data_IF_916716877250
#
_entry.id   IF_916716877250
#
_cell.length_a   1.000
_cell.length_b   1.000
_cell.length_c   1.000
_cell.angle_alpha   90.00
_cell.angle_beta   90.00
_cell.angle_gamma   90.00
#
_symmetry.space_group_name_H-M   'P 1'
#
loop_
_entity.id
_entity.type
_entity.pdbx_description
1 polymer ?
#
# COMPACT_ATOMS: atom_id res chain seq x y z
N UNK A 1 -40.99 -37.49 21.75
CA UNK A 1 -40.43 -36.02 22.42
C UNK A 1 -39.29 -35.43 20.80
N UNK A 2 -38.80 -37.00 20.25
CA UNK A 2 -37.68 -36.47 19.20
C UNK A 2 -37.96 -35.74 18.11
N UNK A 3 -39.12 -35.98 17.12
CA UNK A 3 -39.15 -35.62 16.32
C UNK A 3 -38.89 -33.56 15.81
N UNK A 4 -39.97 -33.11 16.84
CA UNK A 4 -39.52 -31.73 17.08
C UNK A 4 -38.03 -31.26 17.30
N UNK A 5 -37.14 -31.68 17.86
CA UNK A 5 -35.74 -31.48 17.93
C UNK A 5 -34.90 -31.55 16.71
N UNK A 6 -35.43 -32.91 16.07
CA UNK A 6 -34.71 -33.40 14.84
C UNK A 6 -35.11 -32.42 13.99
N UNK A 7 -36.54 -32.11 13.70
CA UNK A 7 -36.67 -31.15 13.03
C UNK A 7 -36.09 -29.54 12.65
N UNK A 8 -36.38 -29.08 14.56
CA UNK A 8 -35.25 -27.91 14.53
C UNK A 8 -33.92 -27.74 13.95
N UNK A 9 -32.93 -29.09 14.40
CA UNK A 9 -31.90 -29.12 13.69
C UNK A 9 -31.61 -29.04 12.72
N UNK A 10 -32.60 -29.76 11.72
CA UNK A 10 -32.27 -29.60 9.81
C UNK A 10 -32.80 -28.33 9.68
N UNK A 11 -33.47 -27.79 10.18
CA UNK A 11 -33.73 -26.05 10.07
C UNK A 11 -32.45 -25.55 10.20
N UNK A 12 -31.88 -25.78 11.43
CA UNK A 12 -30.81 -24.88 12.14
C UNK A 12 -29.48 -25.12 10.90
N UNK A 13 -29.42 -26.43 10.71
CA UNK A 13 -28.11 -26.96 9.49
C UNK A 13 -28.65 -26.27 8.30
N UNK A 14 -29.94 -26.17 7.68
CA UNK A 14 -30.28 -25.45 6.46
C UNK A 14 -29.79 -23.90 6.51
N UNK A 15 -30.29 -23.25 7.55
CA UNK A 15 -30.58 -21.48 7.72
C UNK A 15 -28.54 -21.41 7.55
N UNK A 16 -27.86 -22.56 8.12
CA UNK A 16 -26.32 -22.40 8.51
C UNK A 16 -25.90 -22.77 7.26
N UNK A 17 -25.73 -23.35 6.35
CA UNK A 17 -25.54 -23.55 5.14
C UNK A 17 -25.58 -22.92 4.04
N UNK A 18 -27.64 -21.89 4.48
CA UNK A 18 -27.69 -20.69 3.07
C UNK A 18 -26.54 -19.55 3.50
N UNK A 19 -26.54 -19.35 4.80
CA UNK A 19 -25.67 -18.29 5.14
C UNK A 19 -23.86 -18.44 4.66
N UNK A 20 -23.55 -18.98 4.75
CA UNK A 20 -22.23 -19.76 4.43
C UNK A 20 -21.95 -20.02 3.03
N UNK A 21 -23.34 -19.85 2.18
CA UNK A 21 -23.31 -19.62 0.42
C UNK A 21 -23.56 -18.52 0.22
N UNK A 22 -24.41 -17.02 0.87
CA UNK A 22 -24.30 -16.07 0.53
C UNK A 22 -23.09 -15.23 1.24
N UNK A 23 -21.87 -15.87 2.22
CA UNK A 23 -20.92 -15.41 2.48
C UNK A 23 -19.95 -15.53 1.21
N UNK A 24 -19.99 -16.79 0.79
CA UNK A 24 -19.10 -17.16 -0.30
C UNK A 24 -19.31 -16.05 -1.84
N UNK A 25 -20.71 -16.16 -2.11
CA UNK A 25 -21.17 -15.52 -3.23
C UNK A 25 -20.73 -13.73 -2.91
N UNK A 26 -20.94 -13.08 -1.75
CA UNK A 26 -20.04 -11.66 -1.37
C UNK A 26 -19.02 -11.72 -1.43
N UNK A 27 -17.64 -12.84 -1.00
CA UNK A 27 -16.63 -12.77 -1.12
C UNK A 27 -15.99 -13.07 -2.47
N UNK A 28 -16.77 -13.50 -3.61
CA UNK A 28 -16.28 -13.73 -4.90
C UNK A 28 -16.74 -12.63 -5.57
N UNK A 29 -18.04 -11.98 -4.82
CA UNK A 29 -18.25 -11.01 -6.06
C UNK A 29 -17.07 -9.67 -5.54
N UNK A 30 -16.72 -9.32 -4.26
CA UNK A 30 -15.77 -8.61 -4.05
C UNK A 30 -14.76 -9.40 -4.39
N UNK A 31 -13.95 -10.36 -4.85
CA UNK A 31 -13.12 -10.84 -5.47
C UNK A 31 -12.89 -10.02 -6.47
N UNK A 32 -13.77 -10.57 -7.69
CA UNK A 32 -14.28 -9.92 -9.02
C UNK A 32 -14.60 -8.39 -9.08
N UNK A 33 -14.57 -7.87 -8.28
CA UNK A 33 -14.94 -6.19 -8.49
C UNK A 33 -13.23 -5.72 -8.29
N UNK A 34 -12.66 -6.15 -7.22
CA UNK A 34 -10.98 -6.24 -6.63
C UNK A 34 -10.06 -6.38 -8.03
N UNK A 35 -10.42 -7.33 -8.54
CA UNK A 35 -9.98 -8.11 -9.97
C UNK A 35 -9.93 -6.70 -10.81
N UNK A 36 -11.62 -6.97 -11.34
CA UNK A 36 -11.63 -5.04 -12.28
C UNK A 36 -10.90 -4.13 -11.88
N UNK A 37 -11.11 -3.79 -10.90
CA UNK A 37 -10.12 -2.43 -9.85
C UNK A 37 -9.14 -2.73 -10.38
N UNK A 38 -8.20 -4.07 -10.17
CA UNK A 38 -6.18 -3.95 -10.07
C UNK A 38 -6.56 -3.84 -11.88
N UNK A 39 -7.33 -4.39 -13.18
CA UNK A 39 -7.21 -4.49 -14.45
C UNK A 39 -7.81 -2.71 -15.12
N UNK A 40 -8.26 -2.27 -14.13
CA UNK A 40 -8.30 -0.40 -14.33
C UNK A 40 -7.16 -0.04 -14.91
N UNK A 41 -6.84 1.29 -16.03
CA UNK A 41 -6.04 1.05 -16.80
C UNK A 41 -5.31 2.25 -15.84
N UNK A 42 -5.99 3.25 -14.83
CA UNK A 42 -5.64 3.96 -13.88
C UNK A 42 -5.02 3.88 -12.66
N UNK A 43 -5.26 2.43 -12.29
CA UNK A 43 -4.50 1.90 -11.37
C UNK A 43 -3.47 1.63 -11.73
N UNK A 44 -3.18 0.69 -13.02
CA UNK A 44 -2.15 0.16 -13.45
C UNK A 44 -0.68 1.43 -13.44
N UNK A 45 -1.41 2.52 -14.33
CA UNK A 45 -0.41 3.52 -14.27
C UNK A 45 -0.47 4.22 -12.72
N UNK A 46 -0.96 4.19 -11.73
CA UNK A 46 -0.52 4.25 -10.60
C UNK A 46 0.48 3.56 -9.93
N UNK A 47 0.31 2.23 -9.97
CA UNK A 47 1.67 1.20 -9.45
C UNK A 47 2.94 1.18 -10.07
N UNK A 48 2.77 1.61 -11.59
CA UNK A 48 3.52 1.94 -12.40
C UNK A 48 4.42 3.19 -12.17
N UNK A 49 3.64 4.13 -11.59
CA UNK A 49 4.29 5.52 -11.45
C UNK A 49 5.10 4.97 -9.94
N UNK A 50 4.52 4.62 -8.82
CA UNK A 50 5.33 4.34 -7.59
C UNK A 50 6.36 3.50 -8.16
N UNK A 51 6.46 2.16 -9.00
CA UNK A 51 7.40 1.76 -9.29
C UNK A 51 8.86 2.31 -9.67
N UNK A 52 8.17 3.05 -10.41
CA UNK A 52 9.37 4.25 -11.90
C UNK A 52 9.98 5.25 -10.58
N UNK A 53 9.38 5.89 -9.27
CA UNK A 53 9.72 6.33 -8.64
C UNK A 53 10.48 6.08 -7.48
N UNK A 54 10.33 4.65 -7.75
CA UNK A 54 11.37 3.67 -6.83
C UNK A 54 10.84 3.77 -5.17
N UNK A 55 11.52 2.59 -4.20
CA UNK A 55 11.82 2.58 -2.59
C UNK A 55 12.68 3.97 -2.61
N UNK A 56 11.91 4.97 -1.94
CA UNK A 56 12.68 6.48 -1.20
C UNK A 56 14.03 5.71 -0.75
N UNK A 57 14.91 6.51 -0.27
CA UNK A 57 15.99 6.50 0.75
C UNK A 57 15.67 7.46 1.28
N UNK A 58 16.02 6.89 3.05
CA UNK A 58 15.74 7.92 4.26
C UNK A 58 17.29 8.88 4.07
N UNK A 59 18.57 8.26 3.05
CA UNK A 59 19.76 9.11 2.77
C UNK A 59 19.58 10.20 1.92
N UNK A 60 18.27 10.03 1.06
CA UNK A 60 17.72 11.24 0.13
C UNK A 60 17.13 12.49 0.52
N UNK A 61 16.59 11.54 1.59
CA UNK A 61 15.50 12.77 2.43
C UNK A 61 16.08 13.99 3.39
N UNK A 62 15.01 15.22 3.11
CA UNK A 62 15.80 16.27 4.35
C UNK A 62 15.96 15.97 6.00
N UNK A 63 16.61 17.01 6.76
CA UNK A 63 16.32 16.47 7.75
C UNK A 63 15.13 16.71 8.80
N UNK A 64 14.88 18.25 8.06
CA UNK A 64 13.25 18.13 8.09
C UNK A 64 12.60 17.45 8.17
N UNK A 65 12.78 16.66 7.21
CA UNK A 65 11.51 15.14 6.56
C UNK A 65 11.87 14.36 7.33
N UNK A 66 12.79 13.66 7.84
CA UNK A 66 13.19 12.69 8.77
C UNK A 66 12.86 13.44 10.20
N UNK A 67 13.06 14.34 10.78
CA UNK A 67 12.60 14.85 11.66
C UNK A 67 11.18 14.68 11.88
N UNK A 68 10.28 14.57 11.39
CA UNK A 68 8.84 14.72 10.75
C UNK A 68 8.22 13.28 11.45
N UNK A 69 9.12 12.47 10.19
CA UNK A 69 8.94 11.07 10.40
C UNK A 69 9.04 10.54 11.63
N UNK A 70 10.09 11.01 12.58
CA UNK A 70 10.34 10.76 13.84
C UNK A 70 9.60 10.75 14.44
N UNK A 71 8.72 12.13 14.43
CA UNK A 71 7.50 12.20 15.37
C UNK A 71 5.90 11.64 15.22
N UNK A 72 5.69 11.26 13.96
CA UNK A 72 4.69 10.94 13.16
C UNK A 72 4.90 9.11 13.94
N UNK A 73 5.59 8.71 13.57
CA UNK A 73 6.24 7.41 14.50
C UNK A 73 6.73 7.16 15.95
N UNK A 74 6.03 8.24 16.63
CA UNK A 74 6.68 8.12 18.49
C UNK A 74 8.01 8.38 18.85
N UNK A 75 9.06 8.71 17.96
CA UNK A 75 10.23 8.20 18.54
C UNK A 75 10.90 9.35 19.41
N UNK A 76 11.78 9.27 20.42
CA UNK A 76 12.25 10.21 20.99
C UNK A 76 13.69 10.59 21.08
N UNK A 77 14.13 11.68 21.43
CA UNK A 77 15.11 11.97 21.36
C UNK A 77 15.89 12.36 20.25
N UNK A 78 15.16 12.58 18.93
CA UNK A 78 15.53 13.08 17.68
C UNK A 78 15.84 14.46 17.28
N UNK A 79 16.42 15.01 18.39
CA UNK A 79 16.02 16.06 18.28
C UNK A 79 17.18 16.80 18.04
N UNK A 80 18.54 16.03 18.83
CA UNK A 80 19.78 16.13 18.71
C UNK A 80 20.55 15.32 17.83
N UNK A 81 19.80 14.38 17.40
CA UNK A 81 20.56 13.28 15.96
C UNK A 81 20.97 14.10 14.96
N UNK A 82 21.95 13.59 14.11
CA UNK A 82 22.54 14.20 13.06
C UNK A 82 21.41 13.35 11.65
N UNK A 83 22.12 13.58 10.37
CA UNK A 83 20.87 13.16 9.38
C UNK A 83 21.15 11.20 9.07
N UNK A 84 22.42 10.71 9.48
CA UNK A 84 22.17 9.33 9.08
C UNK A 84 21.83 8.95 10.63
N UNK A 85 22.13 9.50 11.43
CA UNK A 85 21.70 8.80 13.13
C UNK A 85 19.92 9.11 12.59
N UNK A 86 19.36 10.03 12.71
CA UNK A 86 17.62 10.30 12.49
C UNK A 86 17.20 8.64 11.04
N UNK A 87 17.97 8.36 10.48
CA UNK A 87 17.82 7.44 8.84
C UNK A 87 17.94 6.15 9.55
N UNK A 88 18.94 5.56 10.06
CA UNK A 88 19.41 4.70 10.94
C UNK A 88 18.22 4.05 12.18
N UNK A 89 17.90 5.15 13.26
CA UNK A 89 16.64 5.34 13.29
C UNK A 89 15.37 4.82 13.32
N UNK A 90 15.20 5.58 11.99
CA UNK A 90 13.80 5.46 11.36
C UNK A 90 13.78 3.56 11.13
N UNK A 91 15.02 3.01 10.16
CA UNK A 91 15.21 2.00 9.43
C UNK A 91 14.93 0.86 11.18
N UNK A 92 15.61 1.43 12.23
CA UNK A 92 15.22 0.23 12.88
C UNK A 92 14.32 0.19 13.87
N UNK A 93 13.21 1.01 13.88
CA UNK A 93 11.55 1.16 13.61
C UNK A 93 10.93 0.45 12.50
N UNK A 94 11.47 0.02 11.51
CA UNK A 94 10.97 -0.48 10.50
C UNK A 94 10.02 0.94 10.15
N UNK A 95 9.92 1.69 9.67
CA UNK A 95 9.66 2.86 9.39
C UNK A 95 9.59 2.52 7.51
N UNK A 96 8.93 2.55 6.65
CA UNK A 96 9.11 2.99 5.44
C UNK A 96 9.63 3.90 5.08
N UNK A 97 10.82 4.20 4.42
CA UNK A 97 11.42 5.35 3.80
C UNK A 97 10.44 6.09 2.95
N UNK A 98 9.68 7.48 2.73
CA UNK A 98 8.84 8.29 1.77
C UNK A 98 9.19 7.94 0.41
N UNK A 99 8.98 8.35 -0.61
CA UNK A 99 9.27 8.68 -1.94
C UNK A 99 10.22 9.79 -1.77
N UNK A 100 11.26 9.73 -3.15
CA UNK A 100 11.50 10.79 -3.09
C UNK A 100 10.95 11.83 -3.95
N UNK A 101 10.87 13.30 -3.72
CA UNK A 101 10.32 13.91 -4.10
C UNK A 101 10.68 14.68 -5.69
N UNK A 102 9.86 15.08 -6.35
CA UNK A 102 10.63 15.56 -7.73
C UNK A 102 11.70 16.13 -7.60
N UNK A 103 11.84 17.30 -6.86
CA UNK A 103 12.57 18.29 -6.56
C UNK A 103 13.98 17.45 -6.23
N UNK A 104 14.34 16.33 -5.98
CA UNK A 104 15.15 16.16 -5.78
C UNK A 104 15.69 15.19 -7.17
N UNK A 105 15.06 15.27 -8.32
CA UNK A 105 15.61 14.66 -9.26
C UNK A 105 16.47 15.44 -10.21
N UNK A 106 17.81 15.06 -10.71
CA UNK A 106 18.34 15.93 -11.74
C UNK A 106 16.91 15.95 -13.44
N UNK A 107 17.63 17.29 -13.70
CA UNK A 107 16.84 17.71 -15.40
C UNK A 107 17.10 16.26 -16.08
N UNK A 108 17.93 16.15 -16.04
CA UNK A 108 18.42 14.21 -17.10
C UNK A 108 17.19 13.12 -16.66
N UNK A 109 17.37 12.75 -15.15
CA UNK A 109 16.62 11.61 -14.91
C UNK A 109 14.83 11.97 -14.68
N UNK A 110 14.61 13.58 -14.98
CA UNK A 110 13.40 13.93 -15.04
C UNK A 110 12.79 13.82 -16.44
N UNK A 111 13.65 14.03 -16.93
CA UNK A 111 14.03 13.73 -18.75
C UNK A 111 12.98 12.22 -19.27
N UNK A 112 14.11 11.68 -18.44
CA UNK A 112 14.34 10.11 -18.67
C UNK A 112 13.35 9.15 -17.98
N UNK A 113 12.39 9.63 -17.34
CA UNK A 113 11.54 9.47 -15.97
C UNK A 113 9.86 9.78 -17.16
N UNK A 114 9.97 11.08 -17.64
CA UNK A 114 8.58 11.12 -18.76
C UNK A 114 8.63 10.84 -19.87
N UNK A 115 10.23 10.23 -20.85
CA UNK A 115 10.29 9.73 -21.68
C UNK A 115 9.59 8.19 -21.26
N UNK A 116 10.01 7.84 -20.20
CA UNK A 116 9.17 6.43 -19.88
C UNK A 116 7.78 6.42 -19.72
N UNK A 117 7.68 7.38 -19.01
CA UNK A 117 6.08 7.33 -18.88
C UNK A 117 5.04 7.65 -20.15
N UNK A 118 5.83 8.69 -21.20
CA UNK A 118 5.13 8.48 -22.38
C UNK A 118 5.37 7.92 -23.64
N UNK A 119 6.03 6.77 -23.56
CA UNK A 119 6.33 5.88 -24.09
C UNK A 119 7.30 6.61 -25.02
N UNK A 120 8.61 6.17 -25.28
CA UNK A 120 10.11 6.57 -26.73
C UNK A 120 8.59 7.61 -27.42
N UNK A 121 8.58 8.62 -27.79
CA UNK A 121 8.30 9.22 -28.90
C UNK A 121 8.65 10.84 -28.73
N UNK A 122 9.99 10.80 -28.75
CA UNK A 122 10.28 11.90 -29.17
C UNK A 122 11.81 11.95 -29.46
N UNK A 123 11.95 11.49 -31.15
CA UNK A 123 13.01 12.17 -32.09
C UNK A 123 13.61 13.28 -31.93
#
# INVERSE_FOLDING_TARGET
MGKIAEALRANLKAVAASDARSLRELDQELFNAKAAVRSTPQMQGREQLKTLLGQGSFQQQTVATLKRLCKENGIRGYSKLRKAELAARLTAEGVSPPPRTLDSFTKKELIALVRQLIGENLT
#
